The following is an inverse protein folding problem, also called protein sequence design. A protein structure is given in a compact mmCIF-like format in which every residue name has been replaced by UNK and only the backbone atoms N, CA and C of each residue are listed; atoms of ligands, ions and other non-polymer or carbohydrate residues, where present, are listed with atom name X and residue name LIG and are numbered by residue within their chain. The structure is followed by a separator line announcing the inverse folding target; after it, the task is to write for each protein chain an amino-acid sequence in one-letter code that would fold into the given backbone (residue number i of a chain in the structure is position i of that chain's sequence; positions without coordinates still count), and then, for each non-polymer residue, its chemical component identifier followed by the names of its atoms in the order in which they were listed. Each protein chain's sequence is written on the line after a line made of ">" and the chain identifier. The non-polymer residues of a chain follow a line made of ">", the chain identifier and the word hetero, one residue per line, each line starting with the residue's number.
data_IF_105437192148
#
_entry.id   IF_105437192148
#
_cell.length_a   1.000
_cell.length_b   1.000
_cell.length_c   1.000
_cell.angle_alpha   90.00
_cell.angle_beta   90.00
_cell.angle_gamma   90.00
#
_symmetry.space_group_name_H-M   'P 1'
#
loop_
_entity.id
_entity.type
_entity.pdbx_description
1 polymer ?
#
# COMPACT_ATOMS: atom_id res chain seq x y z
N UNK A 1 -1.78 11.05 -26.81
CA UNK A 1 -0.66 11.05 -26.68
C UNK A 1 0.02 10.94 -25.37
N UNK A 2 -0.07 10.14 -25.28
CA UNK A 2 0.90 9.36 -24.19
C UNK A 2 2.58 8.69 -23.96
N UNK A 3 2.90 8.30 -25.15
CA UNK A 3 3.65 7.56 -25.68
C UNK A 3 5.20 8.20 -25.49
N UNK A 4 4.89 9.49 -24.54
CA UNK A 4 6.03 10.26 -24.47
C UNK A 4 6.19 10.74 -23.07
N UNK A 5 5.56 10.06 -22.33
CA UNK A 5 6.01 11.00 -20.49
C UNK A 5 6.79 9.61 -19.86
N UNK A 6 7.94 10.36 -19.29
CA UNK A 6 8.67 9.98 -18.58
C UNK A 6 7.76 9.58 -17.03
N UNK A 7 7.85 8.34 -16.94
CA UNK A 7 7.09 8.19 -15.64
C UNK A 7 7.75 7.70 -14.17
N UNK A 8 9.48 8.82 -14.35
CA UNK A 8 10.39 7.81 -13.73
C UNK A 8 9.81 9.04 -11.88
N UNK A 9 8.92 9.65 -12.21
CA UNK A 9 8.36 10.20 -10.74
C UNK A 9 7.76 8.96 -10.19
N UNK A 10 6.43 8.55 -10.55
CA UNK A 10 6.23 7.56 -10.80
C UNK A 10 6.72 6.14 -9.92
N UNK A 11 7.56 5.24 -10.36
CA UNK A 11 8.19 4.49 -10.09
C UNK A 11 8.93 4.88 -8.75
N UNK A 12 10.08 6.05 -8.83
CA UNK A 12 10.40 6.29 -7.72
C UNK A 12 9.55 6.55 -6.34
N UNK A 13 8.30 7.05 -6.82
CA UNK A 13 7.14 6.99 -5.34
C UNK A 13 6.82 6.13 -5.08
N UNK A 14 6.90 4.87 -5.92
CA UNK A 14 6.48 3.11 -5.84
C UNK A 14 7.67 2.92 -5.02
N UNK A 15 8.68 2.87 -4.95
CA UNK A 15 9.93 2.56 -4.72
C UNK A 15 9.98 2.72 -3.17
N UNK A 16 9.61 4.51 -2.94
CA UNK A 16 9.51 5.32 -1.15
C UNK A 16 8.52 4.42 -0.93
N UNK A 17 7.38 4.66 -1.41
CA UNK A 17 6.58 3.83 -0.59
C UNK A 17 6.83 2.08 -0.29
N UNK A 18 7.04 1.73 -1.47
CA UNK A 18 7.71 0.17 -0.58
C UNK A 18 8.44 0.34 0.41
N UNK A 19 9.58 0.92 0.55
CA UNK A 19 10.33 1.13 1.63
C UNK A 19 9.88 1.23 2.58
N UNK A 20 8.77 2.14 2.84
CA UNK A 20 8.31 2.23 4.28
C UNK A 20 7.07 1.23 4.69
N UNK A 21 6.71 0.29 4.10
CA UNK A 21 5.69 -0.96 3.83
C UNK A 21 6.76 -1.97 4.39
N UNK A 22 7.76 -2.55 3.73
CA UNK A 22 8.63 -3.18 4.02
C UNK A 22 9.05 -3.10 5.50
N UNK A 23 9.58 -1.60 5.88
CA UNK A 23 10.37 -0.79 6.87
C UNK A 23 9.06 -1.42 8.24
N UNK A 24 7.96 -0.99 8.02
CA UNK A 24 6.73 -1.55 8.74
C UNK A 24 6.80 -2.88 9.12
N UNK A 25 6.52 -3.39 8.29
CA UNK A 25 6.72 -5.16 8.81
C UNK A 25 8.30 -5.74 9.06
N UNK A 26 9.11 -5.60 8.77
CA UNK A 26 10.10 -5.66 9.16
C UNK A 26 10.55 -4.96 10.58
N UNK A 27 10.08 -3.92 10.92
CA UNK A 27 10.48 -3.67 12.18
C UNK A 27 9.42 -3.99 13.22
N UNK A 28 7.76 -4.06 12.80
CA UNK A 28 7.11 -4.49 13.52
C UNK A 28 6.98 -5.81 14.00
N UNK A 29 7.11 -6.51 13.12
CA UNK A 29 7.23 -8.41 13.38
C UNK A 29 8.41 -8.32 14.49
N UNK A 30 9.56 -8.14 14.61
CA UNK A 30 10.49 -8.16 15.53
C UNK A 30 9.59 -7.63 17.15
N UNK A 31 9.15 -6.39 16.92
CA UNK A 31 8.81 -6.08 18.47
C UNK A 31 7.22 -6.83 18.99
N UNK A 32 6.13 -6.99 18.31
CA UNK A 32 5.17 -7.73 18.09
C UNK A 32 5.45 -9.00 18.61
N UNK A 33 6.87 -9.66 17.66
CA UNK A 33 6.82 -11.75 18.62
C UNK A 33 7.36 -11.26 20.16
N UNK A 34 7.91 -10.32 20.60
CA UNK A 34 8.53 -9.70 21.70
C UNK A 34 7.42 -9.21 22.89
N UNK A 35 6.40 -8.55 22.43
CA UNK A 35 5.07 -8.19 22.99
C UNK A 35 5.46 -6.65 23.47
N UNK A 36 6.45 -6.36 22.81
CA UNK A 36 6.46 -4.85 22.59
C UNK A 36 5.97 -3.78 21.76
N UNK A 37 5.11 -2.85 22.62
CA UNK A 37 4.12 -1.61 22.09
C UNK A 37 4.33 -0.57 22.36
N UNK A 38 5.99 -0.16 22.10
CA UNK A 38 6.31 1.04 22.79
C UNK A 38 6.26 1.73 21.42
N UNK A 39 6.73 3.57 21.62
CA UNK A 39 6.66 4.05 20.92
C UNK A 39 7.26 4.44 19.05
N UNK A 40 8.00 3.01 19.14
CA UNK A 40 9.04 2.94 17.93
C UNK A 40 8.18 1.75 16.98
N UNK A 41 7.59 0.62 17.18
CA UNK A 41 6.54 0.17 16.86
C UNK A 41 5.57 1.36 16.48
N UNK A 42 4.63 1.69 17.74
CA UNK A 42 3.46 2.43 17.30
C UNK A 42 4.27 3.20 16.33
N UNK A 43 5.34 4.26 15.94
CA UNK A 43 5.38 5.26 14.65
C UNK A 43 5.35 4.64 13.21
N UNK A 44 6.39 3.14 13.49
CA UNK A 44 6.36 2.90 12.28
C UNK A 44 5.44 2.38 12.19
N UNK A 45 4.04 1.53 12.61
CA UNK A 45 2.80 1.31 12.03
C UNK A 45 1.97 2.44 11.88
N UNK A 46 1.88 3.60 12.38
CA UNK A 46 1.44 4.99 11.90
C UNK A 46 1.44 5.18 10.83
N UNK A 47 3.38 5.05 10.13
CA UNK A 47 4.02 5.83 8.90
C UNK A 47 3.21 5.04 8.06
N UNK A 48 3.25 3.42 8.42
CA UNK A 48 2.62 2.60 6.95
C UNK A 48 1.58 3.15 6.21
N UNK A 49 0.71 4.01 7.43
CA UNK A 49 -0.64 3.98 6.90
C UNK A 49 -1.01 5.06 5.80
N UNK A 50 0.13 5.91 5.22
CA UNK A 50 0.02 6.53 4.07
C UNK A 50 0.32 5.84 3.21
N UNK A 51 0.74 4.58 2.69
CA UNK A 51 1.64 4.04 1.68
C UNK A 51 0.93 3.39 1.28
N UNK A 52 -0.03 2.47 1.40
CA UNK A 52 -1.25 2.29 1.05
C UNK A 52 -2.29 2.83 0.41
N UNK A 53 -3.08 3.84 0.87
CA UNK A 53 -3.63 4.92 -0.21
C UNK A 53 -2.95 5.51 -1.35
N UNK A 54 -1.00 5.89 -0.96
CA UNK A 54 -0.56 6.12 -1.74
C UNK A 54 -0.19 5.43 -3.29
N UNK A 55 -0.68 3.81 -2.84
CA UNK A 55 -0.61 2.82 -3.75
C UNK A 55 -1.54 2.76 -4.90
N UNK A 56 -2.77 3.16 -3.92
CA UNK A 56 -4.42 2.89 -4.64
C UNK A 56 -4.01 4.33 -5.55
N UNK A 57 -3.79 5.92 -5.14
CA UNK A 57 -3.53 6.94 -5.36
C UNK A 57 -2.54 6.71 -6.72
N UNK A 58 -1.56 6.28 -7.04
CA UNK A 58 -0.43 5.47 -8.09
C UNK A 58 -1.15 5.05 -9.21
N UNK A 59 -2.20 3.57 -8.34
CA UNK A 59 -3.15 2.71 -9.24
C UNK A 59 -3.64 3.44 -9.94
N UNK A 60 -4.75 4.51 -9.77
CA UNK A 60 -5.48 5.23 -10.60
C UNK A 60 -5.20 6.51 -11.19
N UNK A 61 -3.81 7.09 -10.76
CA UNK A 61 -2.99 7.72 -11.78
C UNK A 61 -2.44 6.96 -13.35
N UNK A 62 -2.10 6.01 -12.95
CA UNK A 62 -1.65 4.31 -14.36
C UNK A 62 -2.65 4.51 -14.95
N UNK A 63 -3.99 4.13 -14.61
CA UNK A 63 -5.19 3.58 -15.08
C UNK A 63 -6.01 4.23 -15.92
N UNK A 64 -6.18 5.51 -15.19
CA UNK A 64 -6.14 7.09 -15.97
C UNK A 64 -5.54 7.64 -17.14
N UNK A 65 -4.32 7.75 -16.51
CA UNK A 65 -3.42 8.05 -17.63
C UNK A 65 -3.62 7.70 -19.33
N UNK A 66 -3.82 5.84 -19.29
CA UNK A 66 -3.50 5.11 -20.13
C UNK A 66 -4.88 4.90 -20.85
N UNK A 67 -5.93 5.01 -20.30
CA UNK A 67 -7.34 5.32 -20.57
C UNK A 67 -8.25 6.17 -21.14
N UNK A 68 -8.13 6.73 -21.93
CA UNK A 68 -8.31 7.99 -22.55
C UNK A 68 -9.88 7.88 -22.55
N UNK A 69 -10.67 9.21 -22.69
CA UNK A 69 -12.53 9.11 -22.75
C UNK A 69 -13.06 8.33 -23.82
N UNK A 70 -12.14 8.31 -25.14
CA UNK A 70 -12.58 8.11 -26.24
C UNK A 70 -11.76 6.56 -26.56
N UNK A 71 -11.13 6.07 -25.55
CA UNK A 71 -10.66 4.68 -25.50
C UNK A 71 -11.86 3.83 -26.00
N UNK A 72 -11.88 2.95 -26.73
CA UNK A 72 -12.90 1.85 -27.06
C UNK A 72 -12.33 0.73 -25.81
N UNK A 73 -11.31 1.02 -25.39
CA UNK A 73 -10.77 -0.37 -24.45
C UNK A 73 -11.36 -0.22 -22.59
N UNK A 74 -11.85 0.37 -22.63
CA UNK A 74 -12.29 1.39 -21.03
C UNK A 74 -12.46 0.06 -20.01
N UNK A 75 -13.40 -0.79 -20.51
CA UNK A 75 -13.73 -2.05 -19.76
C UNK A 75 -13.00 -3.20 -19.86
N UNK A 76 -12.23 -3.35 -21.07
CA UNK A 76 -11.03 -4.28 -20.86
C UNK A 76 -9.52 -4.15 -20.52
N UNK A 77 -9.16 -2.88 -20.29
CA UNK A 77 -8.35 -2.68 -20.14
C UNK A 77 -7.87 -2.83 -18.04
N UNK A 78 -9.08 -2.34 -17.25
CA UNK A 78 -8.77 -2.74 -15.46
C UNK A 78 -9.00 -4.12 -15.80
N UNK A 79 -9.75 -4.75 -16.52
CA UNK A 79 -9.99 -6.63 -16.76
C UNK A 79 -8.41 -7.09 -17.22
N UNK A 80 -7.63 -7.13 -17.94
CA UNK A 80 -6.19 -7.19 -18.45
C UNK A 80 -5.29 -7.05 -17.22
N UNK A 81 -5.29 -5.59 -16.11
CA UNK A 81 -4.37 -5.58 -14.89
C UNK A 81 -4.71 -6.60 -13.64
N UNK A 82 -6.66 -7.03 -14.05
CA UNK A 82 -6.31 -7.48 -12.97
C UNK A 82 -5.87 -9.60 -13.33
N UNK A 83 -6.49 -9.49 -14.18
CA UNK A 83 -5.99 -11.12 -14.84
C UNK A 83 -4.31 -11.16 -14.25
N UNK A 84 -3.50 -9.95 -14.54
CA UNK A 84 -2.28 -10.33 -14.49
C UNK A 84 -1.97 -10.15 -13.03
N UNK A 85 -2.75 -9.43 -11.79
CA UNK A 85 -2.71 -9.75 -10.30
C UNK A 85 -2.85 -10.97 -10.42
N UNK A 86 -3.92 -11.38 -10.27
CA UNK A 86 -4.82 -12.76 -9.69
C UNK A 86 -4.22 -13.78 -9.52
N UNK A 87 -3.05 -14.04 -10.47
CA UNK A 87 -2.75 -15.32 -10.40
C UNK A 87 -1.20 -15.34 -9.07
N UNK A 88 -0.40 -14.30 -9.45
CA UNK A 88 1.02 -13.55 -8.55
C UNK A 88 0.07 -13.69 -7.37
N UNK A 89 -1.07 -12.93 -7.11
CA UNK A 89 -2.01 -12.73 -5.40
C UNK A 89 -1.82 -14.27 -5.37
N UNK A 90 -2.57 -15.32 -5.88
CA UNK A 90 -3.00 -16.34 -5.20
C UNK A 90 -1.57 -17.29 -5.13
N UNK A 91 -0.56 -17.20 -6.01
CA UNK A 91 0.70 -17.91 -5.78
C UNK A 91 1.42 -17.78 -4.41
N UNK A 92 1.27 -16.02 -4.38
CA UNK A 92 2.49 -15.69 -3.04
C UNK A 92 1.75 -15.73 -1.64
N UNK A 93 -0.09 -15.38 -1.67
CA UNK A 93 -0.34 -15.54 -0.24
C UNK A 93 -0.46 -17.20 -0.27
N UNK A 94 -0.62 -18.28 -1.11
CA UNK A 94 -0.38 -19.66 -0.17
C UNK A 94 1.24 -19.80 0.41
N UNK A 95 1.70 -19.45 -0.85
CA UNK A 95 3.04 -19.58 0.20
C UNK A 95 3.40 -18.98 1.73
N UNK A 96 2.47 -17.41 1.55
CA UNK A 96 2.90 -16.55 2.89
C UNK A 96 1.97 -17.68 4.03
N UNK A 97 0.75 -17.89 3.47
CA UNK A 97 0.03 -19.32 4.06
C UNK A 97 0.77 -20.18 4.84
N UNK A 98 1.75 -20.72 4.10
CA UNK A 98 2.68 -21.99 4.25
C UNK A 98 3.61 -21.54 5.25
N UNK A 99 4.08 -20.49 5.19
CA UNK A 99 5.78 -19.90 5.95
C UNK A 99 4.82 -19.56 7.42
N UNK A 100 3.40 -19.31 7.54
CA UNK A 100 2.94 -18.59 8.93
C UNK A 100 2.29 -20.11 9.98
N UNK A 101 1.72 -21.39 8.78
CA UNK A 101 2.00 -22.51 9.60
C UNK A 101 3.07 -22.75 10.12
N UNK A 102 4.55 -23.20 9.10
CA UNK A 102 5.60 -23.75 9.39
C UNK A 102 6.30 -23.19 10.18
N UNK A 103 6.65 -21.53 10.47
CA UNK A 103 7.34 -21.12 10.86
C UNK A 103 6.68 -20.91 12.33
N UNK A 104 5.39 -20.77 12.60
CA UNK A 104 4.78 -19.87 13.19
C UNK A 104 3.30 -20.74 13.71
N UNK A 105 3.32 -22.05 13.55
CA UNK A 105 2.45 -22.55 13.64
C UNK A 105 0.47 -22.55 13.80
N UNK A 106 0.38 -21.30 12.56
CA UNK A 106 -0.84 -21.31 12.33
C UNK A 106 -1.63 -21.92 11.90
N UNK A 107 -2.90 -22.86 11.82
CA UNK A 107 -3.55 -23.66 11.31
C UNK A 107 -3.87 -23.00 10.03
N UNK A 108 -3.64 -24.04 8.88
CA UNK A 108 -3.66 -23.85 7.44
C UNK A 108 -5.85 -24.22 7.03
N UNK A 109 -5.98 -25.23 8.03
CA UNK A 109 -7.38 -25.37 7.58
C UNK A 109 -8.36 -24.95 8.32
N UNK A 110 -8.84 -23.63 8.16
CA UNK A 110 -10.04 -22.80 8.91
C UNK A 110 -10.06 -22.11 8.12
N UNK A 111 -11.77 -21.85 8.40
CA UNK A 111 -12.54 -21.08 8.06
C UNK A 111 -12.06 -19.67 7.53
N UNK A 112 -10.94 -18.84 8.79
CA UNK A 112 -10.25 -17.87 8.61
C UNK A 112 -9.06 -17.89 7.36
N UNK A 113 -8.65 -19.48 7.60
CA UNK A 113 -7.29 -19.70 6.52
C UNK A 113 -7.75 -19.72 5.21
N UNK A 114 -8.75 -19.71 4.83
CA UNK A 114 -10.03 -20.05 3.22
C UNK A 114 -9.86 -18.34 2.98
N UNK A 115 -10.52 -18.08 4.27
CA UNK A 115 -10.75 -16.47 3.63
C UNK A 115 -9.83 -15.30 3.24
N UNK A 116 -8.28 -15.68 4.42
CA UNK A 116 -7.27 -15.16 3.95
C UNK A 116 -6.72 -15.59 2.84
N UNK A 117 -6.76 -17.01 2.48
CA UNK A 117 -6.57 -17.40 1.08
C UNK A 117 -6.73 -16.68 0.19
N UNK A 118 -8.19 -15.97 0.26
CA UNK A 118 -8.87 -15.67 -1.48
C UNK A 118 -8.77 -14.05 -0.98
N UNK A 119 -8.93 -13.38 0.00
CA UNK A 119 -8.77 -12.26 0.36
C UNK A 119 -7.48 -11.22 0.87
N UNK A 120 -6.27 -12.40 0.87
CA UNK A 120 -5.06 -11.54 0.98
C UNK A 120 -4.64 -11.73 2.43
N UNK A 121 -3.62 -12.22 2.86
CA UNK A 121 -3.21 -12.49 4.08
C UNK A 121 -2.14 -11.23 3.89
N UNK A 122 -1.94 -10.53 5.48
CA UNK A 122 -1.17 -9.44 5.90
C UNK A 122 -1.17 -8.64 4.41
N UNK A 123 0.03 -8.34 3.90
CA UNK A 123 0.20 -7.07 3.20
C UNK A 123 -0.74 -7.25 2.21
N UNK A 124 -1.01 -8.69 1.75
CA UNK A 124 -1.60 -9.01 -0.29
C UNK A 124 -3.13 -8.46 0.27
N UNK A 125 -3.59 -8.26 0.98
CA UNK A 125 -5.19 -7.59 1.34
C UNK A 125 -5.38 -6.45 0.15
N UNK A 126 -4.42 -5.64 -0.28
CA UNK A 126 -4.12 -4.53 -1.10
C UNK A 126 -4.51 -4.94 -2.36
N UNK A 127 -3.70 -6.00 -2.94
CA UNK A 127 -3.69 -6.82 -3.95
C UNK A 127 -5.50 -6.97 -4.30
N UNK A 128 -6.18 -7.22 -3.40
CA UNK A 128 -7.49 -8.12 -3.21
C UNK A 128 -8.53 -6.76 -3.56
N UNK A 129 -8.50 -5.51 -2.02
CA UNK A 129 -8.86 -4.34 -2.61
C UNK A 129 -8.39 -3.54 -3.79
N UNK A 130 -7.53 -3.85 -4.31
CA UNK A 130 -7.14 -2.78 -5.80
C UNK A 130 -7.72 -3.98 -6.91
N UNK A 131 -8.45 -5.33 -6.59
CA UNK A 131 -8.54 -5.82 -8.05
C UNK A 131 -10.59 -6.04 -7.67
N UNK A 132 -10.79 -5.54 -6.52
CA UNK A 132 -12.27 -4.84 -6.55
C UNK A 132 -12.58 -3.69 -7.54
N UNK A 133 -11.50 -2.57 -7.35
CA UNK A 133 -11.75 -1.36 -7.62
C UNK A 133 -11.24 -1.39 -9.03
N UNK A 134 -10.53 -2.08 -9.72
CA UNK A 134 -10.00 -2.50 -10.81
C UNK A 134 -11.54 -3.23 -11.74
N UNK A 135 -12.27 -4.40 -11.01
CA UNK A 135 -13.59 -4.74 -11.47
C UNK A 135 -14.60 -3.49 -11.49
N UNK A 136 -14.67 -2.65 -10.35
CA UNK A 136 -15.86 -1.44 -10.32
C UNK A 136 -15.38 -1.03 -11.66
N UNK A 137 -13.86 0.03 -11.89
CA UNK A 137 -13.26 0.50 -12.66
C UNK A 137 -14.37 0.28 -14.19
N UNK A 138 -14.28 -1.04 -14.50
CA UNK A 138 -14.44 -1.85 -15.82
C UNK A 138 -16.47 -2.10 -15.65
N UNK A 139 -16.78 -1.82 -14.95
CA UNK A 139 -17.86 -1.98 -15.04
C UNK A 139 -18.87 -0.67 -15.08
N UNK A 140 -18.13 0.23 -14.06
CA UNK A 140 -18.53 1.88 -13.93
C UNK A 140 -18.22 2.53 -15.37
N UNK A 141 -17.15 2.36 -15.89
CA UNK A 141 -16.40 3.06 -16.92
C UNK A 141 -16.23 4.45 -16.40
N UNK A 142 -15.32 4.69 -15.28
CA UNK A 142 -15.91 6.35 -14.68
C UNK A 142 -15.21 7.24 -15.44
N UNK A 143 -14.16 6.85 -16.75
CA UNK A 143 -13.24 7.79 -17.54
C UNK A 143 -13.69 7.92 -18.89
N UNK A 144 -15.37 7.38 -18.93
CA UNK A 144 -15.84 7.77 -19.89
C UNK A 144 -16.35 9.18 -20.75
N UNK A 145 -15.72 10.08 -19.59
CA UNK A 145 -15.98 11.16 -19.94
C UNK A 145 -15.11 12.17 -18.66
N UNK A 146 -15.05 13.46 -19.01
CA UNK A 146 -14.57 14.34 -17.47
C UNK A 146 -15.35 14.66 -16.92
N UNK A 147 -17.11 14.94 -17.17
CA UNK A 147 -17.92 14.82 -15.71
C UNK A 147 -17.98 13.51 -15.29
N UNK A 148 -17.84 12.15 -16.43
CA UNK A 148 -18.10 11.23 -15.61
C UNK A 148 -16.86 10.47 -14.25
N UNK A 149 -15.95 11.19 -14.18
CA UNK A 149 -14.28 10.70 -13.53
C UNK A 149 -14.48 11.96 -12.59
N UNK A 150 -15.22 13.12 -12.88
CA UNK A 150 -15.07 14.31 -11.38
C UNK A 150 -16.31 13.53 -10.57
N UNK A 151 -17.80 13.52 -11.23
CA UNK A 151 -18.71 12.30 -10.39
C UNK A 151 -18.21 11.66 -9.76
N UNK A 152 -17.51 10.54 -9.95
CA UNK A 152 -16.93 9.39 -8.97
C UNK A 152 -15.79 9.72 -8.60
N UNK A 153 -14.71 11.14 -8.57
CA UNK A 153 -13.55 11.23 -7.48
C UNK A 153 -14.92 11.99 -6.60
N UNK A 154 -16.25 12.85 -6.86
CA UNK A 154 -16.36 13.21 -5.70
C UNK A 154 -16.82 12.31 -5.03
N UNK A 155 -18.17 11.75 -5.25
CA UNK A 155 -18.94 10.30 -5.37
C UNK A 155 -17.39 9.54 -4.20
N UNK A 156 -16.49 9.13 -4.47
CA UNK A 156 -15.26 8.45 -3.76
C UNK A 156 -14.70 8.83 -2.88
N UNK A 157 -14.85 10.37 -2.75
CA UNK A 157 -14.13 10.89 -1.85
C UNK A 157 -15.61 11.50 -0.71
N UNK A 158 -16.55 11.36 -0.77
CA UNK A 158 -17.88 11.50 0.46
C UNK A 158 -17.99 9.81 1.20
N UNK A 159 -17.88 8.85 -0.11
CA UNK A 159 -17.75 7.28 0.81
C UNK A 159 -16.47 7.43 1.73
N UNK A 160 -15.07 7.76 1.01
CA UNK A 160 -13.83 7.96 1.54
C UNK A 160 -14.20 8.30 3.19
N UNK A 161 -14.64 9.72 3.23
CA UNK A 161 -15.13 10.72 4.27
C UNK A 161 -15.78 10.20 4.87
N UNK A 162 -17.10 9.45 4.41
CA UNK A 162 -18.35 9.08 5.29
C UNK A 162 -17.68 7.87 6.27
N UNK A 163 -17.00 6.94 5.75
CA UNK A 163 -16.40 5.69 6.25
C UNK A 163 -15.62 6.13 7.20
N UNK A 164 -14.59 6.50 6.83
CA UNK A 164 -13.63 7.25 8.32
C UNK A 164 -14.02 8.08 9.41
N UNK A 165 -14.93 9.08 8.94
CA UNK A 165 -15.93 9.83 9.98
C UNK A 165 -16.71 8.60 10.67
N UNK A 166 -17.62 7.88 10.22
CA UNK A 166 -17.99 6.32 10.59
C UNK A 166 -17.53 5.87 11.96
N UNK A 167 -16.17 5.53 11.18
CA UNK A 167 -15.07 4.23 11.69
C UNK A 167 -14.82 5.31 13.12
N UNK A 168 -14.51 6.37 13.05
CA UNK A 168 -13.69 7.20 14.22
C UNK A 168 -14.86 7.51 15.02
N UNK A 169 -16.35 7.58 14.17
CA UNK A 169 -17.57 7.30 15.87
C UNK A 169 -17.64 6.77 16.49
N UNK A 170 -18.04 5.49 15.58
CA UNK A 170 -17.80 4.14 16.22
C UNK A 170 -17.05 3.97 17.26
N UNK A 171 -15.65 4.17 17.00
CA UNK A 171 -14.57 4.38 18.02
C UNK A 171 -14.54 4.85 19.61
N UNK A 172 -15.68 6.09 19.43
CA UNK A 172 -16.15 6.80 20.50
C UNK A 172 -16.93 6.13 21.33
N UNK A 173 -17.70 5.69 20.54
CA UNK A 173 -19.40 5.85 20.72
C UNK A 173 -19.24 3.95 21.40
N UNK A 174 -19.16 3.00 20.52
CA UNK A 174 -18.54 1.70 20.68
C UNK A 174 -17.50 1.08 20.70
N UNK A 175 -16.17 1.22 21.77
CA UNK A 175 -15.30 0.97 21.63
C UNK A 175 -14.75 -0.09 21.78
N UNK A 176 -14.21 -0.77 20.73
CA UNK A 176 -13.95 -2.02 20.30
C UNK A 176 -13.16 -2.73 21.44
N UNK A 177 -13.28 -4.15 21.31
CA UNK A 177 -12.40 -5.37 21.98
C UNK A 177 -11.35 -5.95 20.97
N UNK A 178 -11.38 -5.80 19.73
CA UNK A 178 -10.12 -6.75 18.52
C UNK A 178 -10.25 -5.98 17.19
N UNK A 179 -9.23 -6.62 16.62
CA UNK A 179 -8.44 -5.87 15.09
C UNK A 179 -9.68 -6.86 13.94
N UNK A 180 -10.74 -6.97 14.75
CA UNK A 180 -11.19 -7.46 13.45
C UNK A 180 -12.07 -6.91 12.69
N UNK A 181 -13.13 -5.99 12.98
CA UNK A 181 -13.61 -4.17 11.85
C UNK A 181 -12.31 -4.24 10.47
N UNK A 182 -11.27 -3.63 11.27
CA UNK A 182 -10.10 -3.24 10.56
C UNK A 182 -9.51 -4.53 9.83
N UNK A 183 -9.26 -5.25 10.64
CA UNK A 183 -8.64 -6.80 9.31
C UNK A 183 -9.47 -6.59 8.39
N UNK A 184 -10.87 -6.88 8.44
CA UNK A 184 -11.90 -7.01 7.51
C UNK A 184 -11.80 -5.58 6.47
N UNK A 185 -12.22 -4.88 7.23
CA UNK A 185 -12.20 -3.16 6.33
C UNK A 185 -11.14 -2.83 5.42
N UNK A 186 -9.66 -3.13 5.74
CA UNK A 186 -8.53 -3.08 4.83
C UNK A 186 -8.90 -3.79 3.39
N UNK A 187 -9.64 -5.15 3.33
CA UNK A 187 -9.88 -5.80 2.38
C UNK A 187 -10.93 -5.21 1.38
N UNK A 188 -11.74 -4.17 2.24
CA UNK A 188 -12.71 -3.59 1.26
C UNK A 188 -12.42 -2.27 0.47
N UNK A 189 -12.32 -2.78 -1.33
CA UNK A 189 -12.09 -2.00 -2.20
C UNK A 189 -12.67 -0.58 -1.74
N UNK A 190 -13.78 -0.63 -1.76
CA UNK A 190 -15.23 0.92 -1.73
C UNK A 190 -14.15 1.13 -0.34
N UNK A 191 -13.45 1.28 0.82
CA UNK A 191 -12.99 2.41 1.90
C UNK A 191 -11.82 3.06 0.92
N UNK A 192 -10.84 2.69 0.22
CA UNK A 192 -9.74 3.40 -0.33
C UNK A 192 -9.89 3.61 -1.99
N UNK A 193 -11.30 3.57 -2.20
CA UNK A 193 -12.50 4.48 -3.78
C UNK A 193 -11.48 5.71 -3.61
N UNK A 194 -11.62 6.80 -2.52
CA UNK A 194 -11.24 7.98 -2.72
C UNK A 194 -10.25 8.55 -3.21
N UNK A 195 -8.83 7.54 -2.49
CA UNK A 195 -7.49 7.18 -3.26
C UNK A 195 -7.35 7.24 -4.86
N UNK A 196 -7.86 5.92 -4.72
CA UNK A 196 -7.74 5.93 -6.41
C UNK A 196 -8.36 6.81 -7.18
N UNK A 197 -9.84 7.41 -7.31
CA UNK A 197 -10.08 8.58 -8.29
C UNK A 197 -9.37 9.86 -7.76
N UNK A 198 -8.70 10.06 -6.92
CA UNK A 198 -7.67 11.07 -6.54
C UNK A 198 -6.70 11.03 -7.29
N UNK A 199 -6.13 10.00 -7.49
CA UNK A 199 -5.14 9.39 -8.27
C UNK A 199 -5.64 9.98 -9.90
N UNK A 200 -6.43 8.94 -10.37
CA UNK A 200 -7.02 9.18 -11.58
C UNK A 200 -7.60 10.56 -11.90
N UNK A 201 -7.77 11.57 -11.20
CA UNK A 201 -8.33 12.82 -11.20
C UNK A 201 -7.10 13.84 -11.78
N UNK A 202 -5.74 13.42 -10.33
CA UNK A 202 -4.45 13.89 -10.71
C UNK A 202 -3.89 13.64 -12.16
N UNK A 203 -4.23 12.51 -12.76
CA UNK A 203 -3.93 11.69 -13.84
C UNK A 203 -4.35 13.10 -15.09
N UNK A 204 -5.62 13.71 -14.82
CA UNK A 204 -5.88 14.17 -16.34
C UNK A 204 -6.24 15.79 -15.85
N UNK A 205 -5.83 16.35 -14.57
CA UNK A 205 -5.64 17.82 -14.25
C UNK A 205 -3.91 18.20 -13.84
N UNK A 206 -3.23 17.41 -15.40
CA UNK A 206 -2.01 17.88 -15.15
C UNK A 206 -1.44 19.46 -14.24
N UNK A 207 -2.16 20.38 -14.95
CA UNK A 207 -1.77 21.64 -14.75
C UNK A 207 -1.90 21.96 -13.25
N UNK A 208 -3.00 21.61 -12.22
CA UNK A 208 -2.88 21.07 -11.18
C UNK A 208 -2.42 20.50 -10.33
N UNK A 209 -1.83 18.88 -11.19
CA UNK A 209 -0.91 18.20 -10.31
C UNK A 209 0.49 19.13 -10.41
N UNK A 210 1.02 19.87 -11.42
CA UNK A 210 2.39 20.54 -11.31
C UNK A 210 2.09 21.99 -10.73
N UNK A 211 0.76 22.47 -10.41
CA UNK A 211 1.02 23.21 -9.23
C UNK A 211 1.07 22.85 -8.00
N UNK A 212 0.49 21.83 -7.29
CA UNK A 212 0.90 21.22 -6.41
C UNK A 212 2.28 20.93 -6.23
N UNK A 213 3.11 20.37 -7.40
CA UNK A 213 4.59 19.83 -7.33
C UNK A 213 5.26 21.25 -6.84
N UNK A 214 5.27 22.57 -7.04
CA UNK A 214 5.64 23.56 -7.31
C UNK A 214 5.91 23.94 -5.32
N UNK A 215 4.57 23.56 -5.02
CA UNK A 215 4.06 23.97 -3.29
C UNK A 215 4.66 22.55 -2.20
N UNK A 216 5.40 21.45 -2.87
CA UNK A 216 5.36 20.28 -2.37
C UNK A 216 5.93 20.03 -0.91
N UNK A 217 6.97 21.63 -0.67
CA UNK A 217 7.42 21.49 0.70
C UNK A 217 6.41 22.04 1.69
N UNK A 218 5.48 22.50 1.63
CA UNK A 218 3.93 22.87 2.37
C UNK A 218 2.96 21.38 2.25
N UNK A 219 2.77 20.87 1.36
CA UNK A 219 2.35 19.06 1.18
C UNK A 219 2.82 18.33 2.39
N UNK A 220 4.01 18.32 2.55
CA UNK A 220 5.27 18.02 3.08
C UNK A 220 4.95 18.33 4.84
N UNK A 221 5.07 19.67 5.17
CA UNK A 221 4.57 20.07 6.29
C UNK A 221 3.44 19.53 6.61
N UNK A 222 2.31 20.07 6.15
CA UNK A 222 0.79 19.77 6.37
C UNK A 222 0.66 18.44 6.74
N UNK A 223 1.56 17.28 5.69
CA UNK A 223 1.50 15.95 6.25
C UNK A 223 2.38 15.28 7.70
N UNK A 224 3.73 15.92 7.92
CA UNK A 224 4.16 16.10 8.95
C UNK A 224 3.34 16.39 10.25
N UNK A 225 2.50 17.92 10.24
CA UNK A 225 1.35 17.90 11.25
C UNK A 225 0.11 17.61 11.13
N UNK A 226 0.06 16.70 10.11
CA UNK A 226 -1.28 15.57 10.10
C UNK A 226 -0.64 14.73 10.88
N UNK A 227 0.12 14.07 10.42
CA UNK A 227 0.95 12.59 10.99
C UNK A 227 1.02 12.60 12.75
N UNK A 228 1.46 14.15 13.34
CA UNK A 228 1.67 14.20 14.92
C UNK A 228 0.23 14.02 15.18
N UNK A 229 -0.91 14.72 14.47
CA UNK A 229 -1.59 14.45 15.23
C UNK A 229 -2.57 13.45 14.86
N UNK A 230 -2.67 12.60 14.22
CA UNK A 230 -2.39 11.20 13.98
C UNK A 230 -2.26 10.29 15.10
N UNK A 231 -0.79 10.19 15.24
CA UNK A 231 0.19 9.94 15.98
C UNK A 231 -0.18 9.83 17.42
N UNK A 232 -0.74 11.21 17.97
CA UNK A 232 -0.98 11.54 19.24
C UNK A 232 -2.75 10.64 19.52
N UNK A 233 -3.27 10.91 18.47
CA UNK A 233 -4.69 9.99 18.40
C UNK A 233 -4.58 8.22 18.74
N UNK A 234 -3.56 7.83 17.69
CA UNK A 234 -3.28 6.48 17.91
C UNK A 234 -2.41 6.04 19.13
N UNK A 235 -1.96 6.86 19.95
CA UNK A 235 -1.07 6.89 20.80
C UNK A 235 -2.00 7.06 22.43
N UNK A 236 -3.18 7.64 22.26
CA UNK A 236 -4.14 7.93 23.13
C UNK A 236 -5.33 6.55 23.03
N UNK A 237 -5.26 6.05 21.91
CA UNK A 237 -6.42 4.71 21.86
C UNK A 237 -5.38 3.62 22.39
N UNK A 238 -4.04 3.49 22.54
CA UNK A 238 -3.39 2.33 22.75
C UNK A 238 -3.23 2.20 24.34
N UNK A 239 -2.92 3.73 24.75
CA UNK A 239 -3.63 3.55 25.87
C UNK A 239 -4.20 3.52 26.53
N UNK A 240 -5.30 3.83 26.14
CA UNK A 240 -7.10 3.84 26.76
C UNK A 240 -7.85 2.34 26.44
N UNK A 241 -6.79 1.86 25.51
CA UNK A 241 -7.98 0.32 24.90
C UNK A 241 -6.50 -0.63 24.78
N UNK A 242 -5.68 -0.26 25.11
CA UNK A 242 -4.27 -1.40 25.12
C UNK A 242 -3.98 -2.10 23.74
N UNK A 243 -5.05 -1.20 22.72
CA UNK A 243 -4.17 -1.41 21.39
C UNK A 243 -4.75 -0.48 20.63
N UNK A 244 -4.63 -0.41 19.12
CA UNK A 244 -5.02 0.80 18.49
C UNK A 244 -5.76 0.32 17.10
N UNK A 245 -7.19 -0.30 17.41
CA UNK A 245 -8.08 -0.85 17.09
C UNK A 245 -8.46 -0.51 15.36
N UNK A 246 -7.99 0.90 15.07
CA UNK A 246 -8.88 1.82 14.13
C UNK A 246 -7.47 2.81 13.56
N UNK A 247 -6.60 2.24 13.38
CA UNK A 247 -5.26 2.59 13.36
C UNK A 247 -5.50 3.31 11.47
N UNK A 248 -6.14 2.36 10.75
CA UNK A 248 -6.05 2.67 9.26
C UNK A 248 -7.13 3.69 9.22
N UNK A 249 -8.36 3.52 9.85
CA UNK A 249 -9.88 4.14 9.84
C UNK A 249 -10.20 5.35 10.55
N UNK A 250 -9.00 5.79 11.28
CA UNK A 250 -9.38 7.26 11.73
C UNK A 250 -9.25 8.20 10.83
N UNK A 251 -10.47 9.61 11.36
CA UNK A 251 -10.65 11.31 10.52
C UNK A 251 -9.11 11.71 10.69
N UNK A 252 -8.72 11.40 11.66
CA UNK A 252 -6.88 12.29 11.73
C UNK A 252 -5.97 11.87 10.59
N UNK A 253 -6.39 10.07 10.67
CA UNK A 253 -5.82 9.44 9.87
C UNK A 253 -5.81 9.29 8.14
N UNK A 254 -6.88 9.80 7.83
CA UNK A 254 -7.42 10.33 6.60
C UNK A 254 -7.08 11.59 5.46
N UNK A 255 -6.67 12.58 6.91
CA UNK A 255 -5.80 13.56 6.68
C UNK A 255 -4.52 13.39 6.02
N UNK A 256 -3.55 12.56 6.91
CA UNK A 256 -2.50 12.41 7.07
C UNK A 256 -1.87 11.48 5.56
N UNK A 257 -2.97 10.23 5.79
CA UNK A 257 -3.16 9.58 4.20
C UNK A 257 -3.25 10.38 2.95
N UNK A 258 -3.92 11.44 2.78
CA UNK A 258 -4.23 12.39 2.07
C UNK A 258 -3.17 13.24 1.59
N UNK A 259 -2.71 14.13 2.60
CA UNK A 259 -1.63 14.90 2.57
C UNK A 259 -0.24 14.04 2.51
N UNK A 260 0.23 12.55 2.75
CA UNK A 260 1.35 11.86 2.48
C UNK A 260 1.16 11.58 1.56
N UNK A 261 -0.01 10.81 0.84
CA UNK A 261 0.01 10.99 -1.05
C UNK A 261 0.42 11.61 -1.97
N UNK A 262 -0.16 12.76 -1.37
CA UNK A 262 0.36 14.12 -2.01
C UNK A 262 1.62 14.47 -2.26
N UNK A 263 2.00 14.78 -0.58
CA UNK A 263 3.39 14.92 -0.71
C UNK A 263 4.49 14.38 -1.66
N UNK A 264 4.22 13.10 -1.15
CA UNK A 264 5.21 11.62 -1.74
C UNK A 264 5.04 11.67 -2.99
N UNK A 265 4.19 12.28 -3.99
CA UNK A 265 3.77 11.94 -5.48
C UNK A 265 4.50 13.70 -6.25
N UNK A 266 4.16 14.80 -5.11
CA UNK A 266 4.41 15.66 -5.91
C UNK A 266 6.13 16.50 -5.33
N UNK A 267 6.47 15.65 -4.45
CA UNK A 267 8.05 15.73 -3.94
C UNK A 267 8.99 15.11 -5.17
N UNK A 268 8.40 13.78 -5.49
CA UNK A 268 9.06 12.72 -6.44
C UNK A 268 9.29 13.59 -7.92
N UNK A 269 7.70 14.07 -8.05
CA UNK A 269 7.76 14.85 -9.24
C UNK A 269 8.59 16.11 -9.35
N UNK A 270 8.73 17.17 -8.49
CA UNK A 270 9.70 17.88 -8.44
C UNK A 270 11.00 17.62 -7.91
N UNK A 271 11.07 16.15 -7.81
CA UNK A 271 12.82 15.39 -7.38
C UNK A 271 12.84 14.89 -9.26
N UNK A 272 12.15 14.67 -10.20
CA UNK A 272 12.13 13.98 -11.24
C UNK A 272 13.03 15.58 -12.17
N UNK A 273 12.17 16.77 -11.80
CA UNK A 273 12.86 18.23 -12.59
C UNK A 273 14.61 18.11 -12.13
N UNK A 274 14.56 18.09 -10.97
CA UNK A 274 15.88 18.32 -10.60
C UNK A 274 16.91 17.12 -10.92
N UNK A 275 16.50 16.02 -11.05
CA UNK A 275 17.14 15.06 -11.54
C UNK A 275 18.39 14.10 -10.77
N UNK A 276 19.41 13.89 -10.96
CA UNK A 276 20.56 13.19 -9.97
C UNK A 276 20.14 11.47 -9.70
N UNK A 277 21.53 10.87 -9.55
CA UNK A 277 22.16 9.42 -9.15
C UNK A 277 20.72 8.85 -8.21
N UNK A 278 20.31 9.27 -7.19
CA UNK A 278 19.74 8.57 -6.25
C UNK A 278 18.45 9.17 -7.01
N UNK A 279 17.49 9.59 -7.37
CA UNK A 279 15.97 9.77 -8.40
C UNK A 279 16.41 8.89 -9.32
N UNK A 280 17.49 8.52 -9.87
CA UNK A 280 17.72 7.96 -11.02
C UNK A 280 17.56 6.25 -10.47
N UNK A 281 18.23 5.91 -9.34
CA UNK A 281 18.04 4.12 -8.42
C UNK A 281 16.81 4.26 -7.94
N UNK A 282 16.28 4.84 -7.39
CA UNK A 282 14.69 5.22 -6.68
C UNK A 282 13.87 4.72 -7.97
N UNK A 283 13.92 5.50 -9.42
CA UNK A 283 12.84 5.09 -10.51
C UNK A 283 13.53 3.71 -11.40
N UNK A 284 14.18 3.57 -10.99
CA UNK A 284 14.96 2.25 -11.77
C UNK A 284 14.49 0.94 -10.28
N UNK A 285 14.50 1.17 -9.53
CA UNK A 285 14.12 -0.07 -8.57
C UNK A 285 12.51 0.14 -8.59
N UNK A 286 11.31 1.22 -9.30
CA UNK A 286 10.30 1.33 -9.39
C UNK A 286 9.71 0.49 -10.03
N UNK A 287 10.30 -0.02 -11.16
CA UNK A 287 9.84 -1.19 -12.33
C UNK A 287 9.85 -2.67 -11.72
N UNK A 288 10.33 -2.54 -10.18
CA UNK A 288 10.75 -4.26 -9.56
C UNK A 288 9.35 -3.88 -8.30
N UNK A 289 8.92 -3.23 -8.19
CA UNK A 289 7.70 -2.81 -6.63
C UNK A 289 7.09 -4.29 -6.71
N UNK A 290 6.19 -4.11 -7.86
CA UNK A 290 5.16 -5.19 -7.34
C UNK A 290 5.85 -6.56 -7.23
N UNK A 291 7.13 -7.45 -8.01
CA UNK A 291 7.80 -8.51 -7.20
C UNK A 291 8.21 -8.22 -6.30
N UNK A 292 8.63 -6.95 -5.20
CA UNK A 292 9.05 -6.73 -3.76
C UNK A 292 7.63 -6.83 -3.14
N UNK A 293 6.80 -6.59 -3.92
CA UNK A 293 5.37 -6.44 -2.56
C UNK A 293 4.69 -7.80 -2.77
N UNK A 294 4.98 -8.87 -3.36
CA UNK A 294 4.47 -9.94 -3.39
C UNK A 294 5.43 -10.94 -2.58
N UNK A 295 6.52 -10.42 -2.58
CA UNK A 295 7.71 -11.16 -1.89
C UNK A 295 8.24 -10.88 -0.17
N UNK A 296 8.07 -9.49 -0.21
CA UNK A 296 8.84 -9.26 0.86
C UNK A 296 8.37 -9.66 2.61
N UNK A 297 6.66 -9.34 2.37
CA UNK A 297 6.37 -10.14 3.94
C UNK A 297 6.77 -11.64 4.21
N UNK A 298 6.53 -12.77 2.66
CA UNK A 298 7.36 -13.73 3.24
C UNK A 298 8.61 -14.11 3.81
N UNK A 299 9.57 -13.16 3.11
CA UNK A 299 11.07 -13.42 3.45
C UNK A 299 11.29 -12.71 4.39
N UNK A 300 10.30 -11.65 5.43
CA UNK A 300 10.28 -10.92 6.80
C UNK A 300 10.31 -12.35 7.52
N UNK A 301 9.16 -12.86 7.32
CA UNK A 301 9.03 -14.14 8.28
C UNK A 301 9.67 -15.32 8.53
N UNK A 302 10.05 -15.54 7.10
CA UNK A 302 11.34 -16.89 7.09
C UNK A 302 12.32 -16.00 7.76
N UNK A 303 12.49 -14.63 7.69
CA UNK A 303 14.01 -14.26 8.41
C UNK A 303 13.76 -14.13 9.86
N UNK A 304 12.65 -13.86 10.34
CA UNK A 304 12.44 -13.93 11.55
C UNK A 304 11.89 -15.56 12.41
N UNK A 305 11.43 -16.55 11.64
CA UNK A 305 11.52 -17.68 11.64
C UNK A 305 13.02 -18.20 12.43
N UNK A 306 13.58 -17.71 11.34
CA UNK A 306 15.50 -18.30 11.72
C UNK A 306 15.97 -17.78 12.56
N UNK A 307 15.46 -16.76 13.40
CA UNK A 307 16.30 -15.91 14.38
C UNK A 307 15.57 -16.27 16.00
N UNK A 308 16.17 -16.95 16.67
CA UNK A 308 16.18 -17.62 17.84
C UNK A 308 15.28 -16.07 19.11
N UNK A 309 13.80 -16.21 19.38
CA UNK A 309 13.26 -15.64 20.85
C UNK A 309 14.10 -16.13 21.74
N UNK A 310 14.29 -14.83 22.78
CA UNK A 310 13.79 -13.76 23.11
C UNK A 310 14.89 -12.35 22.15
N UNK A 311 14.26 -11.60 21.70
CA UNK A 311 15.45 -10.44 21.22
C UNK A 311 15.55 -9.32 22.14
N UNK A 312 16.82 -9.27 22.56
CA UNK A 312 17.19 -7.99 23.60
C UNK A 312 16.68 -6.86 22.64
N UNK A 313 15.91 -5.44 23.62
CA UNK A 313 15.31 -4.34 23.13
C UNK A 313 16.31 -3.31 22.17
N UNK A 314 17.61 -3.57 22.70
CA UNK A 314 18.40 -2.56 21.79
C UNK A 314 18.74 -3.09 20.28
N UNK A 315 18.74 -4.64 20.53
CA UNK A 315 18.90 -4.98 19.00
C UNK A 315 17.65 -5.11 18.52
N UNK A 316 16.57 -4.83 18.46
CA UNK A 316 15.25 -5.04 17.84
C UNK A 316 15.16 -4.47 16.78
N UNK A 317 15.81 -3.04 16.73
CA UNK A 317 15.95 -1.58 15.56
C UNK A 317 16.86 -2.19 14.87
N UNK A 318 17.89 -2.47 15.04
CA UNK A 318 19.12 -3.24 14.02
C UNK A 318 18.77 -3.88 13.48
N UNK A 319 18.09 -5.51 14.11
CA UNK A 319 17.48 -6.01 13.52
C UNK A 319 16.54 -6.55 12.18
N UNK A 320 15.52 -5.30 12.51
CA UNK A 320 14.50 -4.64 11.89
C UNK A 320 15.15 -4.34 10.52
N UNK A 321 16.29 -3.42 10.60
CA UNK A 321 16.86 -3.09 9.38
C UNK A 321 17.27 -4.02 9.15
N UNK A 322 18.61 -5.04 9.22
CA UNK A 322 18.53 -6.77 8.64
C UNK A 322 17.89 -7.02 8.19
N UNK A 323 16.38 -6.77 8.31
CA UNK A 323 15.24 -7.74 7.94
C UNK A 323 14.25 -7.15 6.74
N UNK A 324 14.68 -5.52 6.50
CA UNK A 324 14.33 -4.64 5.81
C UNK A 324 15.63 -5.08 5.01
N UNK A 325 16.52 -5.11 5.02
CA UNK A 325 17.64 -4.93 3.87
C UNK A 325 17.58 -6.31 2.79
N UNK A 326 17.60 -7.20 3.89
CA UNK A 326 17.59 -8.87 3.78
C UNK A 326 16.22 -9.27 2.28
N UNK A 327 15.18 -8.80 3.30
CA UNK A 327 13.89 -9.00 2.50
C UNK A 327 13.57 -7.74 1.28
N UNK A 328 14.18 -6.59 1.04
CA UNK A 328 13.78 -5.83 -0.23
C UNK A 328 14.80 -6.17 -1.36
N UNK A 329 15.97 -6.37 -0.92
CA UNK A 329 17.24 -6.87 -1.95
C UNK A 329 16.81 -7.92 -2.34
N UNK A 330 16.50 -9.18 -1.37
CA UNK A 330 16.16 -10.54 -1.67
C UNK A 330 15.03 -10.06 -2.79
N UNK A 331 13.76 -9.79 -2.17
CA UNK A 331 12.71 -9.82 -3.23
C UNK A 331 13.11 -9.38 -4.77
N UNK A 332 13.92 -7.96 -4.38
CA UNK A 332 14.13 -7.29 -5.44
C UNK A 332 15.36 -7.97 -6.84
N UNK A 333 16.22 -8.83 -5.97
CA UNK A 333 17.23 -10.21 -6.49
C UNK A 333 16.07 -11.40 -7.35
N UNK A 334 15.33 -11.85 -6.67
CA UNK A 334 13.63 -12.43 -7.18
C UNK A 334 13.09 -12.23 -8.65
N UNK A 335 12.59 -11.12 -8.17
CA UNK A 335 12.01 -10.31 -9.16
C UNK A 335 12.82 -10.09 -10.98
N UNK A 336 13.78 -9.81 -10.38
CA UNK A 336 14.93 -9.92 -11.35
C UNK A 336 15.31 -11.28 -12.02
N UNK A 337 15.62 -11.92 -11.48
CA UNK A 337 15.75 -13.21 -11.88
C UNK A 337 14.49 -13.76 -12.74
N UNK A 338 13.39 -14.04 -11.80
CA UNK A 338 12.39 -13.78 -12.41
C UNK A 338 11.81 -13.43 -13.78
N UNK A 339 12.39 -12.28 -14.04
CA UNK A 339 11.88 -11.43 -15.44
C UNK A 339 13.40 -12.07 -16.21
N UNK A 340 14.73 -12.57 -16.00
CA UNK A 340 15.27 -12.67 -17.16
C UNK A 340 15.05 -14.42 -17.40
N UNK A 341 14.23 -15.37 -16.82
CA UNK A 341 13.86 -16.14 -16.98
C UNK A 341 12.28 -16.18 -17.73
N UNK A 342 11.45 -15.30 -18.54
CA UNK A 342 9.92 -14.92 -18.62
C UNK A 342 9.31 -15.86 -19.13
N UNK A 343 10.58 -16.33 -20.17
CA UNK A 343 9.39 -18.15 -20.98
C UNK A 343 9.22 -19.27 -19.47
N UNK A 344 9.56 -18.84 -18.78
CA UNK A 344 9.69 -20.33 -17.29
C UNK A 344 7.59 -20.16 -16.64
N UNK A 345 7.29 -21.17 -16.72
CA UNK A 345 5.76 -21.08 -16.34
C UNK A 345 5.96 -20.57 -14.71
N UNK A 346 7.05 -20.93 -13.51
CA UNK A 346 6.96 -20.52 -12.18
C UNK A 346 7.42 -18.86 -12.38
N UNK A 347 8.31 -18.05 -13.56
CA UNK A 347 7.52 -16.43 -13.60
C UNK A 347 6.74 -15.89 -13.57
N UNK A 348 6.28 -16.70 -14.83
CA UNK A 348 4.76 -16.47 -14.76
C UNK A 348 3.91 -16.40 -13.71
N UNK A 349 3.62 -17.44 -13.17
CA UNK A 349 2.96 -18.03 -11.86
C UNK A 349 3.58 -16.84 -10.72
N UNK A 350 4.17 -16.27 -10.57
CA UNK A 350 4.95 -15.97 -8.94
C UNK A 350 4.89 -14.85 -9.43
N UNK A 351 4.94 -13.90 -10.59
CA UNK A 351 5.53 -12.35 -11.02
C UNK A 351 5.04 -11.92 -11.96
N UNK A 352 3.91 -12.63 -13.27
CA UNK A 352 3.60 -12.20 -14.01
C UNK A 352 4.98 -11.72 -15.39
N UNK A 353 5.69 -11.95 -15.41
CA UNK A 353 6.84 -11.23 -16.27
C UNK A 353 7.13 -12.71 -16.98
#
# INVERSE_FOLDING_TARGET
>A
MASGRNLRFIEAARTLAMLVVVWSHASNTVCFREGDFSVTPLFTSCLVTFAVPAFFCISGYLLSLFTPPSDPSQSVRPLRQAKKIVLPFLAWNAVTLLVLRLGYGIPLVSWSGLADLLTGVAQLYYLFALLQLLVLTALAAPFASPQRLTAWTAIAAAVTVGFYAASTLALYVSPPTSHAFELVAIKCGPVWIGFFFLGAWLARHGDVFDALSRRWPLLVALAVAAFIVYLAEVDGQARRLGANYRQYFLLSGLLFQTAGSLALLTACRAAEARGGRLFALLAEAGRDTLGVYLAHYTIVLMFYALLPPPVAPALRLPIGAAALVVSFAGSLALTRLARRHAGSRLSRLFFAV
#
